data_IF_690080695901
#
_entry.id   IF_690080695901
#
_cell.length_a   1.000
_cell.length_b   1.000
_cell.length_c   1.000
_cell.angle_alpha   90.00
_cell.angle_beta   90.00
_cell.angle_gamma   90.00
#
_symmetry.space_group_name_H-M   'P 1'
#
loop_
_entity.id
_entity.type
_entity.pdbx_description
1 polymer ?
#
# COMPACT_ATOMS: atom_id res chain seq x y z
N UNK A 1 -24.15 4.78 29.99
CA UNK A 1 -23.27 4.41 28.96
C UNK A 1 -21.53 4.88 29.13
N UNK A 2 -20.70 3.81 29.70
CA UNK A 2 -19.27 3.86 30.30
C UNK A 2 -18.64 5.12 28.77
N UNK A 3 -18.26 5.66 29.21
CA UNK A 3 -16.95 6.24 28.66
C UNK A 3 -16.15 5.57 29.23
N UNK A 4 -14.73 4.69 28.47
CA UNK A 4 -13.82 4.54 28.68
C UNK A 4 -12.84 5.34 28.20
N UNK A 5 -12.10 6.36 28.80
CA UNK A 5 -10.66 7.40 28.87
C UNK A 5 -10.14 6.21 28.37
N UNK A 6 -9.36 6.55 26.97
CA UNK A 6 -8.09 6.42 26.30
C UNK A 6 -7.34 7.87 25.88
N UNK A 7 -6.90 8.56 26.54
CA UNK A 7 -5.18 8.78 26.67
C UNK A 7 -4.79 9.44 25.52
N UNK A 8 -4.27 10.66 26.09
CA UNK A 8 -3.55 11.30 25.40
C UNK A 8 -3.81 12.16 24.32
N UNK A 9 -4.71 12.98 23.47
CA UNK A 9 -4.67 13.58 22.76
C UNK A 9 -3.44 14.91 22.39
N UNK A 10 -2.76 14.50 21.99
CA UNK A 10 -1.41 15.84 21.85
C UNK A 10 -1.84 16.55 21.15
N UNK A 11 -2.35 17.77 20.82
CA UNK A 11 -2.70 18.65 19.98
C UNK A 11 -1.35 18.84 18.77
N UNK A 12 -0.57 18.43 18.14
CA UNK A 12 0.53 18.58 17.05
C UNK A 12 -0.34 19.73 16.37
N UNK A 13 0.21 21.27 16.84
CA UNK A 13 0.42 22.57 16.02
C UNK A 13 1.14 22.65 14.57
N UNK A 14 0.72 21.97 14.03
CA UNK A 14 2.16 22.16 12.86
C UNK A 14 2.18 23.39 12.43
N UNK A 15 3.27 23.81 12.97
CA UNK A 15 4.03 25.24 12.10
C UNK A 15 4.20 25.14 10.84
N UNK A 16 3.60 25.90 9.69
CA UNK A 16 4.10 26.11 8.51
C UNK A 16 5.69 26.24 8.32
N UNK A 17 6.86 25.35 7.85
CA UNK A 17 7.94 26.25 7.46
C UNK A 17 9.14 24.54 6.59
N UNK A 18 8.85 24.63 5.79
CA UNK A 18 10.70 24.10 5.36
C UNK A 18 9.86 22.13 4.61
N UNK A 19 9.65 21.90 3.19
CA UNK A 19 10.65 21.41 2.14
C UNK A 19 10.75 20.14 2.71
N UNK A 20 10.42 19.28 1.05
CA UNK A 20 10.69 18.31 1.34
C UNK A 20 9.91 16.63 2.53
N UNK A 21 9.40 16.14 1.81
CA UNK A 21 8.69 14.86 2.36
C UNK A 21 7.79 14.07 1.57
N UNK A 22 8.13 12.63 1.35
CA UNK A 22 7.23 12.16 0.07
C UNK A 22 5.72 11.77 0.00
N UNK A 23 5.09 12.03 -0.75
CA UNK A 23 3.54 12.28 -0.94
C UNK A 23 3.22 10.96 -1.39
N UNK A 24 2.80 9.53 -0.63
CA UNK A 24 1.81 8.44 -1.07
C UNK A 24 0.61 9.28 -0.48
N UNK A 25 -0.44 9.59 -1.50
CA UNK A 25 -1.15 10.14 -1.13
C UNK A 25 -2.74 9.17 -1.42
N UNK A 26 -3.41 8.09 -0.70
CA UNK A 26 -4.42 7.72 -1.04
C UNK A 26 -6.07 8.31 -0.35
N UNK A 27 -6.48 8.83 -1.35
CA UNK A 27 -7.43 9.64 -1.37
C UNK A 27 -8.84 9.08 -0.76
N UNK A 28 -9.32 8.54 -0.04
CA UNK A 28 -10.71 8.12 0.30
C UNK A 28 -11.50 9.25 0.38
N UNK A 29 -12.28 9.29 -0.56
CA UNK A 29 -13.85 10.17 -0.61
C UNK A 29 -14.84 9.61 -0.13
N UNK A 30 -15.67 10.22 1.21
CA UNK A 30 -16.38 9.71 1.84
C UNK A 30 -17.45 10.89 1.10
N UNK A 31 -18.41 9.85 1.02
CA UNK A 31 -20.02 10.57 1.06
C UNK A 31 -21.55 10.53 1.33
N UNK A 32 -21.69 10.67 2.37
CA UNK A 32 -22.98 10.75 3.20
C UNK A 32 -23.13 11.43 4.32
N UNK A 33 -23.82 11.81 4.92
CA UNK A 33 -23.68 13.11 6.25
C UNK A 33 -24.06 12.11 7.33
N UNK A 34 -23.06 11.88 8.12
CA UNK A 34 -23.09 11.40 10.17
C UNK A 34 -22.27 12.38 10.62
N UNK A 35 -22.81 12.69 11.60
CA UNK A 35 -22.74 13.66 13.05
C UNK A 35 -21.85 12.87 13.77
N UNK A 36 -20.66 12.60 13.54
CA UNK A 36 -19.51 12.31 14.68
C UNK A 36 -19.22 13.46 14.89
N UNK A 37 -19.09 13.60 16.74
CA UNK A 37 -18.50 14.76 17.19
C UNK A 37 -16.94 15.75 16.77
N UNK A 38 -17.50 16.36 16.00
CA UNK A 38 -16.66 17.60 16.06
C UNK A 38 -15.36 17.29 15.54
N UNK A 39 -14.98 16.78 14.72
CA UNK A 39 -13.28 16.33 14.15
C UNK A 39 -13.52 17.81 13.69
N UNK A 40 -12.55 18.92 13.71
CA UNK A 40 -12.29 20.43 12.92
C UNK A 40 -11.35 19.59 11.82
N UNK A 41 -11.13 20.21 10.62
CA UNK A 41 -10.53 20.31 9.66
C UNK A 41 -8.50 20.83 9.73
N UNK A 42 -8.26 20.01 10.11
CA UNK A 42 -6.76 19.42 10.40
C UNK A 42 -6.54 18.73 11.69
N UNK A 43 -7.74 18.00 12.31
CA UNK A 43 -6.88 16.74 13.24
C UNK A 43 -6.46 16.02 12.50
N UNK A 44 -5.42 15.81 12.95
CA UNK A 44 -4.73 14.47 12.97
C UNK A 44 -4.51 13.35 13.88
N UNK A 45 -4.89 12.44 14.29
CA UNK A 45 -5.11 11.16 14.98
C UNK A 45 -3.49 10.53 14.15
N UNK A 46 -2.74 10.74 15.36
CA UNK A 46 -1.57 9.60 15.18
C UNK A 46 -1.30 8.61 16.00
N UNK A 47 -1.56 6.95 15.84
CA UNK A 47 -1.00 6.54 16.00
C UNK A 47 0.14 5.93 15.73
N UNK A 48 1.24 5.41 15.71
CA UNK A 48 2.38 5.24 15.08
C UNK A 48 2.22 4.78 13.37
N UNK A 49 1.32 4.33 12.98
CA UNK A 49 1.15 3.82 11.99
C UNK A 49 -0.17 3.79 11.50
N UNK A 50 -0.76 4.75 12.00
CA UNK A 50 -2.57 5.42 11.02
C UNK A 50 -2.03 6.76 11.07
N UNK A 51 -2.38 7.01 9.98
CA UNK A 51 -2.64 8.79 9.53
C UNK A 51 -4.50 8.73 9.60
N UNK A 52 -4.88 10.07 10.35
CA UNK A 52 -6.06 10.02 9.83
C UNK A 52 -5.83 11.99 9.65
N UNK A 53 -6.37 12.27 7.99
CA UNK A 53 -6.33 13.60 7.46
C UNK A 53 -8.05 14.06 7.49
N UNK A 54 -8.42 15.02 7.90
CA UNK A 54 -9.91 15.64 7.65
C UNK A 54 -9.60 16.67 6.42
N UNK A 55 -9.32 16.43 5.39
CA UNK A 55 -9.39 17.83 4.52
C UNK A 55 -10.18 18.77 4.20
N UNK A 56 -11.60 18.65 4.34
CA UNK A 56 -13.45 18.96 4.86
C UNK A 56 -14.30 18.94 5.34
N UNK A 57 -14.99 19.21 6.02
CA UNK A 57 -15.57 18.59 6.97
C UNK A 57 -16.44 17.10 6.93
N UNK A 58 -16.32 16.78 5.82
CA UNK A 58 -16.74 15.56 4.91
C UNK A 58 -16.04 14.06 4.63
N UNK A 59 -14.49 14.20 4.28
CA UNK A 59 -13.85 13.92 4.34
C UNK A 59 -12.60 13.27 4.99
N UNK A 60 -12.51 12.15 5.15
CA UNK A 60 -11.56 11.53 6.01
C UNK A 60 -10.95 10.68 5.39
N UNK A 61 -8.93 10.67 5.38
CA UNK A 61 -7.91 9.41 4.86
C UNK A 61 -7.85 8.90 6.03
N UNK A 62 -7.99 7.52 5.75
CA UNK A 62 -6.75 6.79 6.77
C UNK A 62 -5.95 5.77 5.83
N UNK A 63 -4.57 6.43 6.67
CA UNK A 63 -3.46 5.32 5.97
C UNK A 63 -3.01 4.09 7.11
N UNK A 64 -2.95 3.18 6.09
CA UNK A 64 -1.88 2.24 6.67
C UNK A 64 -0.89 2.34 6.26
N UNK A 65 0.25 2.12 7.23
CA UNK A 65 1.63 1.82 6.70
C UNK A 65 2.03 0.60 7.02
N UNK A 66 1.67 -0.03 8.26
CA UNK A 66 1.90 -1.68 8.60
C UNK A 66 0.49 -2.05 8.44
N UNK A 67 1.20 -3.41 9.46
CA UNK A 67 -0.50 -3.87 9.61
C UNK A 67 -1.20 -3.40 10.37
N UNK A 68 -2.56 -3.52 9.98
CA UNK A 68 -3.84 -2.82 10.79
C UNK A 68 -5.25 -4.05 11.00
N UNK A 69 -6.26 -2.90 11.95
CA UNK A 69 -7.42 -3.44 11.50
C UNK A 69 -8.21 -2.20 11.00
N UNK A 70 -9.23 -2.35 10.24
CA UNK A 70 -10.55 -1.17 9.77
C UNK A 70 -11.73 -1.91 10.31
N UNK A 71 -12.43 -1.01 11.54
CA UNK A 71 -13.69 -1.06 11.81
C UNK A 71 -14.52 -0.34 11.22
N UNK A 72 -16.34 -0.37 10.92
CA UNK A 72 -17.22 0.55 10.70
C UNK A 72 -18.38 -0.69 11.53
N UNK A 73 -19.16 -0.13 11.99
CA UNK A 73 -20.33 -0.30 12.39
C UNK A 73 -21.75 -0.09 11.50
N UNK A 74 -21.68 0.60 10.26
CA UNK A 74 -22.48 0.58 9.25
C UNK A 74 -21.58 0.39 8.26
N UNK A 75 -22.84 0.53 6.90
CA UNK A 75 -22.08 0.03 5.57
C UNK A 75 -21.45 1.69 5.22
N UNK A 76 -20.68 1.79 4.86
CA UNK A 76 -19.92 2.87 4.05
C UNK A 76 -19.31 2.91 2.48
N UNK A 77 -19.14 3.74 2.22
CA UNK A 77 -18.56 4.65 0.50
C UNK A 77 -17.64 4.52 0.58
N UNK A 78 -17.06 4.30 0.16
CA UNK A 78 -14.97 3.85 0.70
C UNK A 78 -14.64 3.92 -1.13
N UNK A 79 -13.44 4.86 -1.36
CA UNK A 79 -12.39 4.51 -2.40
C UNK A 79 -11.21 3.85 -1.69
N UNK A 80 -10.72 2.81 -1.99
CA UNK A 80 -9.76 2.01 -1.77
C UNK A 80 -8.72 2.28 -2.50
N UNK A 81 -7.65 2.59 -2.26
CA UNK A 81 -6.15 2.49 -2.76
C UNK A 81 -5.24 1.51 -1.87
N UNK A 82 -4.87 0.38 -2.83
CA UNK A 82 -4.13 -0.63 -2.61
C UNK A 82 -2.78 -1.06 -3.34
N UNK A 83 -1.82 -1.08 -2.60
CA UNK A 83 -0.44 -0.93 -3.46
C UNK A 83 0.27 -1.63 -2.63
N UNK A 84 0.83 -3.38 -3.42
CA UNK A 84 1.37 -4.37 -2.68
C UNK A 84 2.99 -3.97 -2.27
N UNK A 85 3.96 -4.82 -1.77
CA UNK A 85 5.09 -4.10 -1.77
C UNK A 85 6.03 -4.55 -2.93
N UNK A 86 7.03 -3.97 -3.61
CA UNK A 86 7.98 -3.84 -4.18
C UNK A 86 8.71 -5.39 -4.35
N UNK A 87 8.72 -5.59 -5.52
CA UNK A 87 10.12 -6.80 -5.42
C UNK A 87 11.47 -6.49 -5.60
N UNK A 88 12.06 -7.83 -4.85
CA UNK A 88 14.16 -6.83 -4.75
C UNK A 88 14.66 -7.08 -6.12
N UNK A 89 15.44 -6.63 -6.27
CA UNK A 89 16.48 -6.88 -7.57
C UNK A 89 17.00 -8.64 -7.35
N UNK A 90 17.25 -8.96 -8.67
CA UNK A 90 18.50 -10.06 -8.48
C UNK A 90 19.87 -9.85 -8.44
N UNK A 91 20.66 -10.78 -8.10
CA UNK A 91 22.33 -10.51 -7.44
C UNK A 91 23.15 -9.81 -8.58
N UNK A 92 23.62 -10.85 -9.56
CA UNK A 92 24.54 -10.47 -10.86
C UNK A 92 24.23 -10.27 -11.97
N UNK A 93 24.72 -9.31 -12.40
CA UNK A 93 23.86 -8.98 -14.06
C UNK A 93 22.20 -9.14 -14.00
N UNK A 94 22.07 -8.76 -13.28
CA UNK A 94 20.28 -8.77 -12.92
C UNK A 94 19.58 -8.02 -13.08
N UNK A 95 18.36 -8.12 -13.80
CA UNK A 95 17.28 -6.68 -13.95
C UNK A 95 16.29 -6.72 -12.06
N UNK A 96 16.17 -5.35 -12.62
CA UNK A 96 15.32 -5.00 -11.10
C UNK A 96 13.99 -5.66 -10.60
N UNK A 97 13.87 -5.31 -9.40
CA UNK A 97 12.11 -6.16 -8.82
C UNK A 97 11.40 -5.40 -9.42
N UNK A 98 10.35 -5.80 -9.81
CA UNK A 98 8.65 -5.12 -10.65
C UNK A 98 8.27 -4.31 -9.20
N UNK A 99 7.72 -3.18 -9.31
CA UNK A 99 6.99 -2.59 -8.62
C UNK A 99 5.73 -3.42 -7.87
N UNK A 100 5.20 -2.97 -6.64
CA UNK A 100 3.97 -3.44 -6.10
C UNK A 100 2.76 -3.41 -7.29
N UNK A 101 1.36 -4.54 -7.62
CA UNK A 101 0.54 -3.81 -7.81
C UNK A 101 -0.20 -2.99 -7.72
N UNK A 102 -1.07 -1.96 -8.47
CA UNK A 102 -2.06 -0.97 -7.65
C UNK A 102 -3.51 -1.70 -7.83
N UNK A 103 -4.67 -1.52 -6.77
CA UNK A 103 -5.83 -1.45 -6.69
C UNK A 103 -6.56 -0.08 -6.49
N UNK A 104 -7.06 0.82 -7.25
CA UNK A 104 -7.66 1.82 -6.84
C UNK A 104 -9.77 1.87 -7.33
N UNK A 105 -10.09 1.57 -6.21
CA UNK A 105 -11.63 1.24 -6.67
C UNK A 105 -12.51 1.59 -5.64
N UNK A 106 -13.71 1.74 -6.05
CA UNK A 106 -14.80 2.45 -5.18
C UNK A 106 -15.95 1.72 -4.80
N UNK A 107 -16.15 0.96 -3.82
CA UNK A 107 -16.91 0.33 -3.49
C UNK A 107 -17.63 0.29 -2.14
N UNK A 108 -18.96 -0.46 -2.05
CA UNK A 108 -19.29 -0.20 -0.38
C UNK A 108 -18.78 -1.20 0.15
N UNK A 109 -18.13 -0.77 1.86
CA UNK A 109 -17.38 -1.34 2.77
C UNK A 109 -18.60 -1.65 3.35
N UNK A 110 -19.47 -2.66 3.73
CA UNK A 110 -20.43 -3.29 5.06
C UNK A 110 -19.75 -2.71 6.12
N UNK A 111 -20.89 -2.98 6.92
CA UNK A 111 -20.69 -3.06 8.43
C UNK A 111 -19.69 -4.05 8.98
N UNK A 112 -18.71 -3.96 9.42
CA UNK A 112 -17.67 -5.15 9.68
C UNK A 112 -16.47 -4.71 10.71
N UNK A 113 -15.34 -5.96 10.62
CA UNK A 113 -14.00 -5.94 10.89
C UNK A 113 -13.07 -6.26 9.79
N UNK A 114 -12.04 -5.31 9.59
CA UNK A 114 -11.62 -5.62 8.32
C UNK A 114 -9.87 -5.84 8.41
N UNK A 115 -9.38 -7.13 8.54
CA UNK A 115 -8.26 -7.01 8.45
C UNK A 115 -7.30 -6.25 7.41
N UNK A 116 -6.26 -5.38 8.11
CA UNK A 116 -5.22 -4.65 6.99
C UNK A 116 -4.09 -5.05 6.81
N UNK A 117 -3.56 -5.81 6.03
CA UNK A 117 -2.11 -6.12 5.42
C UNK A 117 -1.68 -4.97 4.76
N UNK A 118 -0.01 -4.71 4.86
CA UNK A 118 0.33 -4.26 4.01
C UNK A 118 1.94 -5.18 4.01
N UNK A 119 1.81 -4.49 2.16
CA UNK A 119 2.72 -5.95 1.83
C UNK A 119 4.66 -5.42 2.13
N UNK A 120 4.97 -6.17 2.71
CA UNK A 120 6.52 -5.68 2.87
C UNK A 120 7.73 -5.99 1.30
N UNK A 121 8.50 -5.22 1.32
CA UNK A 121 9.57 -5.60 0.20
C UNK A 121 9.88 -6.34 -0.43
N UNK A 122 10.17 -6.98 -1.54
CA UNK A 122 11.14 -8.27 -1.48
C UNK A 122 12.41 -8.15 -1.18
N UNK A 123 13.32 -8.94 -1.06
CA UNK A 123 14.55 -9.14 -0.76
C UNK A 123 15.35 -9.47 -1.64
N UNK A 124 16.65 -8.65 -1.97
CA UNK A 124 17.48 -8.67 -2.72
C UNK A 124 17.52 -10.37 -2.70
N UNK A 125 18.02 -10.74 -4.47
CA UNK A 125 18.71 -12.28 -4.72
C UNK A 125 20.11 -12.46 -3.83
N UNK A 126 20.51 -13.22 -3.54
CA UNK A 126 21.58 -13.87 -3.16
C UNK A 126 22.89 -14.90 -4.01
N UNK A 127 24.06 -14.78 -3.95
CA UNK A 127 24.67 -14.88 -5.41
C UNK A 127 24.37 -14.71 -6.98
N UNK A 128 23.82 -15.81 -7.68
CA UNK A 128 23.04 -15.67 -8.90
C UNK A 128 21.70 -15.56 -9.19
N UNK A 129 20.85 -15.88 -7.76
CA UNK A 129 19.96 -15.96 -7.71
C UNK A 129 19.00 -15.06 -8.52
N UNK A 130 17.76 -15.05 -7.85
CA UNK A 130 16.96 -13.40 -8.31
C UNK A 130 16.35 -13.38 -7.51
N UNK A 131 15.89 -11.94 -7.39
CA UNK A 131 15.06 -11.38 -5.71
C UNK A 131 13.77 -12.08 -4.83
N UNK A 132 13.50 -12.06 -4.32
CA UNK A 132 12.11 -11.75 -3.86
C UNK A 132 11.19 -11.41 -3.97
N UNK A 133 9.92 -11.65 -4.29
CA UNK A 133 9.10 -11.10 -4.51
C UNK A 133 8.66 -10.45 -3.19
N UNK A 134 7.63 -8.96 -3.84
CA UNK A 134 6.78 -8.08 -2.52
C UNK A 134 5.85 -9.10 -2.23
N UNK A 135 5.73 -8.83 -0.64
CA UNK A 135 4.25 -9.20 -0.09
C UNK A 135 2.70 -8.47 -0.83
N UNK A 136 1.97 -9.43 -0.41
CA UNK A 136 0.16 -8.75 -1.13
C UNK A 136 0.14 -7.62 -0.12
N UNK A 137 -0.62 -6.73 -0.57
CA UNK A 137 -1.39 -5.33 0.70
C UNK A 137 -2.79 -5.65 0.12
N UNK A 138 -3.98 -5.87 1.22
CA UNK A 138 -5.07 -6.18 1.78
C UNK A 138 -6.03 -5.48 2.41
N UNK A 139 -6.68 -4.59 1.85
CA UNK A 139 -8.62 -4.75 2.68
C UNK A 139 -9.37 -5.69 2.68
N UNK A 140 -8.68 -6.39 3.91
CA UNK A 140 -9.87 -8.22 4.15
C UNK A 140 -9.61 -8.73 2.76
N UNK A 141 -10.77 -9.29 2.42
CA UNK A 141 -10.82 -10.30 1.17
C UNK A 141 -11.79 -8.94 0.19
N UNK A 142 -11.85 -7.74 0.63
CA UNK A 142 -12.70 -7.01 -0.51
C UNK A 142 -11.52 -6.27 -1.73
N UNK A 143 -10.50 -6.22 -1.72
CA UNK A 143 -9.48 -5.73 -2.06
C UNK A 143 -7.92 -6.45 -2.06
N UNK A 144 -7.67 -6.87 -2.68
CA UNK A 144 -6.44 -7.28 -3.19
C UNK A 144 -5.25 -7.10 -4.15
N UNK A 145 -3.92 -6.46 -3.77
CA UNK A 145 -2.64 -5.70 -4.76
C UNK A 145 -1.55 -6.80 -4.49
N UNK A 146 -1.20 -7.47 -4.70
CA UNK A 146 -0.34 -8.17 -5.48
C UNK A 146 0.81 -7.24 -4.98
N UNK A 147 2.24 -8.10 -4.43
CA UNK A 147 3.36 -7.94 -4.52
C UNK A 147 4.26 -7.68 -5.26
N UNK A 148 5.28 -7.14 -5.69
CA UNK A 148 6.14 -7.00 -7.20
C UNK A 148 6.67 -8.44 -7.16
N UNK A 149 7.44 -8.36 -8.92
CA UNK A 149 7.88 -9.88 -8.61
C UNK A 149 9.83 -9.56 -8.81
N UNK A 150 9.88 -10.75 -8.30
CA UNK A 150 11.60 -10.08 -7.74
C UNK A 150 12.18 -10.31 -9.58
N UNK A 151 13.68 -9.28 -9.64
CA UNK A 151 14.24 -9.34 -10.91
C UNK A 151 15.06 -10.73 -10.73
N UNK A 152 15.43 -10.86 -12.20
CA UNK A 152 16.41 -11.96 -12.56
C UNK A 152 17.36 -12.20 -12.38
N UNK A 153 18.10 -13.16 -11.66
CA UNK A 153 19.35 -13.27 -11.75
C UNK A 153 20.09 -13.81 -12.47
N UNK A 154 21.25 -13.92 -12.56
CA UNK A 154 22.50 -14.72 -13.71
C UNK A 154 21.51 -15.74 -13.91
N UNK A 155 21.19 -17.09 -13.08
CA UNK A 155 20.94 -18.42 -13.55
C UNK A 155 19.44 -18.56 -13.28
N UNK A 156 18.58 -17.21 -12.62
CA UNK A 156 17.55 -17.86 -12.35
C UNK A 156 16.45 -16.01 -13.02
N UNK A 157 15.03 -16.80 -13.82
CA UNK A 157 14.53 -16.21 -14.62
C UNK A 157 13.56 -15.13 -13.28
N UNK A 158 13.48 -13.61 -13.86
CA UNK A 158 12.33 -13.21 -13.16
C UNK A 158 11.14 -13.68 -13.01
N UNK A 159 10.43 -13.60 -11.45
CA UNK A 159 8.87 -13.31 -10.96
C UNK A 159 8.01 -12.71 -11.35
N UNK A 160 7.17 -13.17 -11.92
CA UNK A 160 5.95 -12.34 -11.90
C UNK A 160 5.40 -11.76 -10.50
N UNK A 161 3.90 -11.10 -10.26
CA UNK A 161 3.63 -10.03 -9.52
C UNK A 161 2.67 -9.25 -9.84
N UNK A 162 2.15 -8.11 -8.89
CA UNK A 162 1.44 -6.75 -9.39
C UNK A 162 2.24 -6.30 -10.55
N UNK A 163 3.47 -5.90 -10.93
CA UNK A 163 4.36 -5.72 -11.58
C UNK A 163 5.10 -6.88 -11.83
N UNK A 164 5.76 -7.39 -12.96
CA UNK A 164 6.56 -8.77 -13.28
C UNK A 164 8.16 -7.70 -12.70
N UNK A 165 8.62 -9.07 -12.43
CA UNK A 165 10.55 -8.23 -12.54
C UNK A 165 11.23 -7.95 -13.81
N UNK A 166 12.27 -7.38 -13.91
CA UNK A 166 12.92 -7.91 -14.72
C UNK A 166 14.12 -8.40 -15.69
N UNK A 167 14.18 -8.65 -16.94
CA UNK A 167 15.13 -9.85 -17.27
C UNK A 167 16.65 -9.30 -16.70
N UNK A 168 17.39 -10.31 -17.63
CA UNK A 168 19.03 -10.41 -17.07
C UNK A 168 19.54 -9.69 -17.98
N UNK A 169 20.50 -9.27 -18.25
CA UNK A 169 21.58 -8.90 -19.69
C UNK A 169 22.28 -9.67 -20.59
N UNK A 170 22.91 -10.54 -19.35
CA UNK A 170 23.72 -11.98 -19.40
C UNK A 170 22.96 -13.08 -20.31
N UNK A 171 22.03 -13.49 -19.69
CA UNK A 171 21.38 -14.50 -20.51
C UNK A 171 20.03 -14.11 -21.91
N UNK A 172 20.13 -12.48 -21.51
CA UNK A 172 19.10 -12.20 -22.16
C UNK A 172 17.59 -12.52 -21.80
N UNK A 173 17.66 -12.83 -20.24
CA UNK A 173 16.32 -12.72 -20.11
C UNK A 173 15.22 -11.86 -20.40
N UNK A 174 13.80 -12.59 -20.50
CA UNK A 174 12.79 -11.25 -20.62
C UNK A 174 12.34 -11.48 -19.31
N UNK A 175 11.69 -9.82 -19.23
CA UNK A 175 11.09 -9.64 -18.36
C UNK A 175 9.88 -10.52 -17.87
N UNK A 176 9.60 -10.80 -16.67
CA UNK A 176 8.46 -11.54 -16.34
C UNK A 176 6.78 -10.47 -16.43
N UNK A 177 6.03 -11.07 -16.94
CA UNK A 177 4.37 -10.79 -16.69
C UNK A 177 4.11 -9.73 -15.50
N UNK A 178 3.60 -8.98 -15.29
CA UNK A 178 2.65 -8.15 -14.57
C UNK A 178 1.03 -8.65 -14.58
N UNK A 179 0.84 -9.05 -13.08
CA UNK A 179 -0.95 -9.06 -13.08
C UNK A 179 -2.01 -8.02 -14.10
N UNK A 180 -2.70 -8.78 -14.90
CA UNK A 180 -3.91 -7.69 -15.59
C UNK A 180 -4.69 -6.87 -14.58
N UNK A 181 -4.69 -5.42 -14.67
CA UNK A 181 -5.30 -4.82 -13.93
C UNK A 181 -4.14 -3.85 -12.94
N UNK A 182 -3.39 -4.88 -12.09
CA UNK A 182 -3.15 -4.78 -11.22
C UNK A 182 -1.11 -3.91 -11.58
N UNK A 183 -0.53 -4.37 -12.49
CA UNK A 183 0.55 -3.58 -12.94
C UNK A 183 1.31 -3.88 -14.20
N UNK A 184 2.08 -3.83 -14.50
CA UNK A 184 3.33 -4.09 -16.04
C UNK A 184 4.29 -5.08 -15.78
N UNK A 185 4.59 -5.55 -17.21
CA UNK A 185 5.84 -6.10 -17.07
C UNK A 185 6.65 -6.08 -17.00
N UNK A 186 7.72 -6.10 -16.85
CA UNK A 186 9.51 -5.93 -16.40
C UNK A 186 10.13 -5.66 -17.69
N UNK A 187 10.96 -5.43 -17.23
CA UNK A 187 12.03 -4.87 -19.13
C UNK A 187 12.57 -6.07 -18.83
N UNK A 188 13.07 -6.22 -21.00
CA UNK A 188 14.01 -7.00 -20.81
C UNK A 188 15.38 -6.64 -21.02
N UNK A 189 16.24 -7.41 -20.07
CA UNK A 189 17.64 -6.70 -19.73
C UNK A 189 18.33 -6.92 -21.03
#
# INVERSE_FOLDING_TARGET
MILKTLGNLSLITLNRSKSFFQLIVATLIFSSSFLLPHILAGDVSHDENTYIYVEDHWEAVMVFTENGVFETSEDIECRILAVGGGGGSGSSNSGGGGGGGVQDVRIIVPAGVYPITVGEGGIPGLSLGRGGNGGNSSFGNLVVSFGGGGGGGEIELPAQGGSGGGGNGYNNFAGAPGTEGQGHAGGTG
#
